data_IF_344263476178
#
_entry.id   IF_344263476178
#
_cell.length_a   1.000
_cell.length_b   1.000
_cell.length_c   1.000
_cell.angle_alpha   90.00
_cell.angle_beta   90.00
_cell.angle_gamma   90.00
#
_symmetry.space_group_name_H-M   'P 1'
#
loop_
_entity.id
_entity.type
_entity.pdbx_description
1 polymer ?
#
# COMPACT_ATOMS: atom_id res chain seq x y z
N UNK A 1 0.02 5.46 -1.57
CA UNK A 1 -0.66 5.96 -0.47
C UNK A 1 -0.55 5.39 0.95
N UNK A 2 0.31 4.01 0.90
CA UNK A 2 0.30 3.80 2.06
C UNK A 2 1.30 4.34 3.42
N UNK A 3 1.89 4.83 2.06
CA UNK A 3 3.31 5.90 3.38
C UNK A 3 2.31 7.26 4.23
N UNK A 4 1.56 8.19 3.06
CA UNK A 4 0.80 9.12 3.70
C UNK A 4 -0.50 8.27 4.51
N UNK A 5 -0.57 7.09 4.37
CA UNK A 5 -1.92 6.55 5.78
C UNK A 5 -1.12 6.54 7.05
N UNK A 6 0.40 6.12 6.66
CA UNK A 6 0.96 5.56 7.81
C UNK A 6 1.78 6.88 8.24
N UNK A 7 1.41 7.68 8.14
CA UNK A 7 1.98 9.01 8.83
C UNK A 7 0.55 9.46 9.37
N UNK A 8 -0.50 9.28 8.60
CA UNK A 8 -1.63 9.77 9.00
C UNK A 8 -2.25 8.92 10.39
N UNK A 9 -1.72 7.53 10.44
CA UNK A 9 -2.33 7.03 11.53
C UNK A 9 -1.43 7.55 12.84
N UNK A 10 0.30 7.55 12.51
CA UNK A 10 1.52 7.77 13.24
C UNK A 10 0.81 9.57 14.20
N UNK A 11 0.39 10.61 13.41
CA UNK A 11 -0.09 11.84 13.71
C UNK A 11 -1.76 11.63 14.81
N UNK A 12 -2.07 10.69 14.20
CA UNK A 12 -3.02 10.35 14.99
C UNK A 12 -3.15 9.71 16.55
N UNK A 13 -2.10 8.32 16.64
CA UNK A 13 -1.86 8.05 17.63
C UNK A 13 -0.57 8.24 18.50
N UNK A 14 0.05 9.42 18.34
CA UNK A 14 1.57 9.64 18.77
C UNK A 14 2.27 9.05 19.56
N UNK A 15 2.66 7.75 19.24
CA UNK A 15 3.67 6.86 19.62
C UNK A 15 4.81 7.27 19.91
N UNK A 16 5.10 7.56 21.00
CA UNK A 16 6.70 8.07 20.84
C UNK A 16 7.88 7.32 19.98
N UNK A 17 7.69 6.06 19.64
CA UNK A 17 8.77 5.26 18.42
C UNK A 17 8.36 5.54 16.90
N UNK A 18 7.25 6.06 17.02
CA UNK A 18 6.96 6.58 15.70
C UNK A 18 7.34 7.72 15.27
N UNK A 19 7.48 8.57 15.92
CA UNK A 19 7.37 10.31 16.23
C UNK A 19 9.01 9.86 15.89
N UNK A 20 9.41 8.93 16.49
CA UNK A 20 11.64 9.30 16.72
C UNK A 20 11.61 8.40 15.81
N UNK A 21 11.32 7.52 14.74
CA UNK A 21 11.63 6.49 13.55
C UNK A 21 10.91 6.62 12.14
N UNK A 22 10.15 8.16 12.04
CA UNK A 22 9.32 8.21 10.69
C UNK A 22 10.27 7.42 9.28
N UNK A 23 11.13 7.37 9.28
CA UNK A 23 11.71 7.11 7.98
C UNK A 23 11.45 5.18 7.79
N UNK A 24 11.35 4.30 8.92
CA UNK A 24 11.38 3.41 9.31
C UNK A 24 10.25 2.87 9.20
N UNK A 25 9.48 3.65 9.62
CA UNK A 25 7.44 3.42 9.78
C UNK A 25 7.13 3.63 8.07
N UNK A 26 7.67 4.61 7.83
CA UNK A 26 7.28 4.68 6.06
C UNK A 26 8.02 3.56 4.96
N UNK A 27 8.99 3.19 5.68
CA UNK A 27 9.49 2.27 4.51
C UNK A 27 8.83 0.67 4.92
N UNK A 28 8.48 0.58 5.81
CA UNK A 28 7.45 -0.31 6.96
C UNK A 28 6.45 -0.23 5.84
N UNK A 29 5.26 1.05 5.74
CA UNK A 29 4.55 0.87 5.19
C UNK A 29 4.45 0.65 3.73
N UNK A 30 5.32 0.74 2.62
CA UNK A 30 5.81 0.22 1.55
C UNK A 30 6.41 -1.16 1.07
N UNK A 31 6.80 -1.71 2.31
CA UNK A 31 7.72 -2.87 2.01
C UNK A 31 7.13 -4.06 1.69
N UNK A 32 5.71 -4.63 1.83
CA UNK A 32 4.98 -5.29 1.22
C UNK A 32 5.08 -5.28 -0.38
N UNK A 33 5.03 -4.60 -1.20
CA UNK A 33 5.12 -4.19 -2.09
C UNK A 33 6.55 -4.29 -3.03
N UNK A 34 7.68 -4.87 -2.45
CA UNK A 34 8.63 -5.16 -2.66
C UNK A 34 8.85 -6.60 -3.55
N UNK A 35 7.75 -7.27 -3.33
CA UNK A 35 7.31 -8.53 -4.22
C UNK A 35 7.30 -8.02 -5.82
N UNK A 36 6.87 -6.74 -5.71
CA UNK A 36 7.39 -6.69 -7.39
C UNK A 36 8.28 -6.58 -8.37
N UNK A 37 9.53 -5.79 -7.36
CA UNK A 37 10.61 -5.15 -8.29
C UNK A 37 11.26 -6.88 -7.69
N UNK A 38 10.60 -7.59 -6.73
CA UNK A 38 11.70 -8.74 -6.59
C UNK A 38 11.05 -10.14 -7.91
N UNK A 39 9.59 -10.22 -7.98
CA UNK A 39 9.16 -11.21 -8.56
C UNK A 39 8.55 -12.41 -7.69
N UNK A 40 8.15 -11.72 -6.81
CA UNK A 40 7.65 -12.94 -5.22
C UNK A 40 6.40 -13.06 -5.53
N UNK A 41 5.99 -14.19 -5.01
CA UNK A 41 4.50 -14.41 -5.03
C UNK A 41 4.07 -13.03 -3.87
N UNK A 42 2.98 -12.67 -4.17
CA UNK A 42 2.48 -11.37 -3.41
C UNK A 42 2.34 -11.87 -1.90
N UNK A 43 1.78 -13.26 -1.62
CA UNK A 43 1.40 -14.13 -0.21
C UNK A 43 2.61 -14.02 0.55
N UNK A 44 4.13 -14.05 0.16
CA UNK A 44 4.62 -14.01 0.56
C UNK A 44 5.44 -12.66 1.83
N UNK A 45 4.82 -11.55 0.89
CA UNK A 45 4.70 -10.36 1.43
C UNK A 45 3.65 -9.58 2.18
N UNK A 46 2.38 -10.04 1.69
CA UNK A 46 0.97 -9.78 2.16
C UNK A 46 0.75 -10.81 3.50
N UNK A 47 1.09 -11.85 3.52
CA UNK A 47 0.41 -12.99 4.16
C UNK A 47 -1.05 -12.72 4.14
N UNK A 48 -1.44 -12.42 2.67
CA UNK A 48 -2.71 -12.85 2.65
C UNK A 48 -2.94 -13.54 1.16
N UNK A 49 -4.03 -14.60 1.11
CA UNK A 49 -4.58 -15.68 0.10
C UNK A 49 -5.56 -14.68 -0.52
N UNK A 50 -5.71 -14.25 -1.83
CA UNK A 50 -6.32 -13.85 -2.85
C UNK A 50 -7.50 -14.82 -3.37
N UNK A 51 -7.18 -16.26 -3.44
CA UNK A 51 -7.92 -17.12 -4.09
C UNK A 51 -8.26 -17.97 -2.49
N UNK A 52 -8.47 -17.44 -1.50
CA UNK A 52 -8.94 -18.38 -0.26
C UNK A 52 -10.21 -17.00 0.02
N UNK A 53 -11.64 -17.39 0.01
CA UNK A 53 -12.48 -16.43 0.34
C UNK A 53 -12.81 -16.29 1.81
N UNK A 54 -12.13 -17.42 2.79
CA UNK A 54 -12.31 -17.65 4.21
C UNK A 54 -11.90 -16.23 4.95
N UNK A 55 -11.94 -16.18 5.95
CA UNK A 55 -12.00 -15.10 7.43
C UNK A 55 -10.52 -15.41 7.54
N UNK A 56 -9.71 -14.36 6.93
CA UNK A 56 -7.91 -14.10 7.06
C UNK A 56 -7.87 -12.74 7.71
N UNK A 57 -6.64 -12.84 8.95
CA UNK A 57 -5.96 -11.69 8.99
C UNK A 57 -4.39 -12.00 8.50
N UNK A 58 -4.04 -10.64 7.55
CA UNK A 58 -2.61 -10.55 7.17
C UNK A 58 -1.60 -10.06 8.51
N UNK A 59 -1.86 -9.73 9.16
CA UNK A 59 -0.69 -9.46 10.59
C UNK A 59 -0.88 -10.65 11.22
N UNK A 60 -2.07 -11.74 11.75
CA UNK A 60 -1.84 -12.61 12.40
C UNK A 60 -0.74 -13.31 11.97
N UNK A 61 -1.35 -13.34 10.17
CA UNK A 61 -0.01 -14.26 9.70
C UNK A 61 1.28 -14.15 9.40
N UNK A 62 1.45 -12.92 9.71
CA UNK A 62 2.84 -11.93 9.73
C UNK A 62 3.18 -12.75 10.68
N UNK A 63 2.76 -12.37 11.92
CA UNK A 63 3.23 -13.02 13.14
C UNK A 63 3.53 -14.49 13.34
N UNK A 64 2.45 -15.38 12.50
CA UNK A 64 2.83 -17.26 12.66
C UNK A 64 4.52 -16.84 12.17
N UNK A 65 4.53 -16.87 10.48
CA UNK A 65 5.42 -16.96 10.12
C UNK A 65 6.52 -16.07 10.75
N UNK A 66 6.78 -15.13 11.11
CA UNK A 66 7.39 -14.26 12.18
C UNK A 66 7.43 -13.59 13.42
N UNK A 67 7.64 -14.99 14.37
CA UNK A 67 7.26 -15.01 15.60
C UNK A 67 8.05 -13.86 16.56
N UNK A 68 9.51 -13.76 15.77
CA UNK A 68 10.22 -12.75 16.59
C UNK A 68 9.92 -11.43 16.60
N UNK A 69 9.15 -11.01 15.64
CA UNK A 69 8.63 -9.71 15.06
C UNK A 69 6.92 -9.45 15.85
N UNK A 70 6.43 -10.42 16.73
CA UNK A 70 5.22 -10.10 17.58
C UNK A 70 5.87 -9.24 18.81
N UNK A 71 7.28 -9.45 19.34
CA UNK A 71 7.39 -8.92 20.46
C UNK A 71 8.06 -7.91 20.33
N UNK A 72 7.61 -6.60 20.52
CA UNK A 72 8.02 -5.01 20.44
C UNK A 72 9.10 -4.43 21.02
N UNK A 73 8.99 -5.45 22.41
CA UNK A 73 9.93 -5.43 23.77
C UNK A 73 11.33 -5.81 23.47
N UNK A 74 11.42 -6.69 21.93
CA UNK A 74 13.09 -7.32 21.98
C UNK A 74 13.42 -6.64 20.65
N UNK A 75 12.79 -5.65 20.15
CA UNK A 75 13.22 -5.11 18.51
C UNK A 75 14.06 -3.80 18.83
N UNK A 76 14.51 -3.33 18.43
CA UNK A 76 14.88 -1.67 18.16
C UNK A 76 14.06 -0.88 17.67
N UNK A 77 14.35 0.63 17.95
CA UNK A 77 13.22 0.95 17.70
C UNK A 77 12.75 1.68 16.32
N UNK A 78 13.76 1.62 15.54
CA UNK A 78 13.71 1.49 14.16
C UNK A 78 13.11 0.21 13.18
N UNK A 79 13.19 -1.19 14.28
CA UNK A 79 12.58 -2.74 13.81
C UNK A 79 10.85 -2.48 14.34
N UNK A 80 10.63 -1.73 15.10
CA UNK A 80 9.14 -1.92 15.89
C UNK A 80 8.59 -0.53 14.86
N UNK A 81 8.67 0.71 14.46
CA UNK A 81 8.33 1.09 13.93
C UNK A 81 8.06 0.84 12.56
N UNK A 82 9.05 0.11 11.75
CA UNK A 82 9.06 -0.58 10.58
C UNK A 82 8.17 -1.59 10.30
N UNK A 83 7.88 -2.62 11.71
CA UNK A 83 7.00 -3.32 11.87
C UNK A 83 5.46 -2.51 11.98
N UNK A 84 5.10 -1.48 12.60
CA UNK A 84 3.73 -0.43 12.85
C UNK A 84 3.82 -0.27 11.28
N UNK A 85 4.78 0.26 10.75
CA UNK A 85 4.26 0.31 9.02
C UNK A 85 4.11 -0.51 8.18
N UNK A 86 4.31 -2.04 8.33
CA UNK A 86 4.14 -3.34 7.74
C UNK A 86 2.67 -3.33 8.47
N UNK A 87 2.46 -3.17 9.23
CA UNK A 87 0.98 -3.51 9.73
C UNK A 87 -0.40 -2.40 9.23
N UNK A 88 0.08 -1.56 9.20
CA UNK A 88 -0.69 -0.54 8.73
C UNK A 88 -1.00 -0.40 7.32
N UNK A 89 0.11 -0.98 6.35
CA UNK A 89 -0.29 -1.80 4.78
C UNK A 89 -0.83 -2.77 5.13
N UNK A 90 -0.80 -4.12 5.64
CA UNK A 90 -1.35 -4.79 5.37
C UNK A 90 -2.92 -4.70 5.91
N UNK A 91 -3.39 -3.77 7.13
CA UNK A 91 -4.63 -3.92 7.23
C UNK A 91 -5.28 -3.22 6.08
N UNK A 92 -4.80 -1.83 5.63
CA UNK A 92 -5.36 -0.86 4.42
C UNK A 92 -5.35 -2.29 3.67
N UNK A 93 -5.06 -2.79 2.72
CA UNK A 93 -4.81 -4.21 1.61
C UNK A 93 -6.09 -4.79 2.00
N UNK A 94 -6.23 -5.87 3.55
CA UNK A 94 -6.94 -6.19 3.68
C UNK A 94 -8.47 -5.90 3.80
N UNK A 95 -9.09 -4.66 3.67
CA UNK A 95 -9.84 -3.91 3.62
C UNK A 95 -10.13 -3.82 2.58
N UNK A 96 -9.65 -2.71 1.51
CA UNK A 96 -9.33 -3.11 -0.20
C UNK A 96 -9.90 -4.74 -0.38
N UNK A 97 -9.14 -5.40 -0.27
CA UNK A 97 -9.46 -6.62 -0.61
C UNK A 97 -11.33 -6.95 -0.33
N UNK A 98 -11.26 -6.89 0.88
CA UNK A 98 -12.74 -7.44 1.56
C UNK A 98 -14.19 -6.35 1.61
N UNK A 99 -13.57 -4.98 1.45
CA UNK A 99 -14.86 -4.29 1.70
C UNK A 99 -15.04 -3.33 -0.13
N UNK A 100 -13.81 -3.31 -0.97
CA UNK A 100 -14.17 -2.91 -2.23
C UNK A 100 -13.50 -3.44 -3.13
N UNK A 101 -12.39 -4.09 -3.13
CA UNK A 101 -12.18 -5.05 -4.74
C UNK A 101 -13.41 -6.58 -5.01
N UNK A 102 -13.61 -7.45 -3.76
CA UNK A 102 -14.45 -8.69 -4.05
C UNK A 102 -15.55 -8.09 -4.43
N UNK A 103 -16.47 -7.29 -3.61
CA UNK A 103 -17.99 -7.05 -4.13
C UNK A 103 -18.22 -6.29 -5.16
N UNK A 104 -16.95 -5.66 -5.46
CA UNK A 104 -17.38 -4.45 -6.88
C UNK A 104 -16.13 -4.73 -8.21
N UNK A 105 -15.03 -5.45 -7.73
CA UNK A 105 -14.40 -5.77 -9.33
C UNK A 105 -14.12 -6.93 -8.78
N UNK A 106 -14.02 -7.88 -8.04
CA UNK A 106 -13.81 -9.38 -7.73
C UNK A 106 -14.90 -9.96 -8.85
N UNK A 107 -14.25 -11.71 -8.53
CA UNK A 107 -14.86 -12.80 -9.42
C UNK A 107 -16.79 -13.19 -8.61
N UNK A 108 -17.06 -12.37 -7.74
CA UNK A 108 -17.95 -12.28 -7.22
C UNK A 108 -19.12 -10.97 -7.11
N UNK A 109 -18.51 -10.17 -7.96
CA UNK A 109 -18.90 -8.77 -8.08
C UNK A 109 -19.77 -8.60 -9.60
N UNK A 110 -20.64 -7.24 -9.37
CA UNK A 110 -21.58 -7.40 -10.91
C UNK A 110 -20.53 -7.57 -12.48
N UNK A 111 -19.43 -7.12 -11.62
CA UNK A 111 -18.32 -6.80 -12.84
C UNK A 111 -17.37 -7.89 -12.95
N UNK A 112 -17.59 -8.94 -12.66
CA UNK A 112 -16.68 -10.36 -12.78
C UNK A 112 -16.49 -11.11 -14.04
N UNK A 113 -17.48 -10.85 -15.30
CA UNK A 113 -17.10 -11.17 -16.42
C UNK A 113 -16.79 -10.09 -17.18
N UNK A 114 -16.63 -8.74 -16.84
CA UNK A 114 -15.74 -7.36 -17.48
C UNK A 114 -14.34 -7.67 -17.27
N UNK A 115 -13.36 -7.45 -18.60
CA UNK A 115 -12.32 -6.75 -18.59
C UNK A 115 -12.04 -5.79 -17.99
N UNK A 116 -12.50 -4.69 -17.89
CA UNK A 116 -12.55 -3.38 -17.00
C UNK A 116 -12.69 -3.55 -16.09
N UNK A 117 -12.84 -4.50 -15.45
CA UNK A 117 -13.02 -4.66 -13.81
C UNK A 117 -11.70 -4.31 -13.00
N UNK A 118 -10.85 -4.97 -13.15
CA UNK A 118 -9.17 -4.97 -12.67
C UNK A 118 -8.39 -3.69 -13.18
N UNK A 119 -8.63 -2.72 -14.16
CA UNK A 119 -8.74 -1.42 -14.74
C UNK A 119 -9.24 -0.40 -14.36
N UNK A 120 -10.14 -0.85 -13.96
CA UNK A 120 -11.19 0.17 -13.07
C UNK A 120 -10.71 0.26 -11.78
N UNK A 121 -10.88 -0.73 -10.88
CA UNK A 121 -10.14 -1.18 -9.90
C UNK A 121 -8.67 -0.22 -9.56
N UNK A 122 -7.48 -0.67 -10.45
CA UNK A 122 -6.11 0.11 -10.82
C UNK A 122 -6.23 1.83 -10.84
N UNK A 123 -7.06 2.19 -11.41
CA UNK A 123 -7.65 3.51 -11.80
C UNK A 123 -7.88 4.44 -10.55
N UNK A 124 -8.87 3.86 -9.51
CA UNK A 124 -9.67 4.23 -8.56
C UNK A 124 -7.87 4.38 -7.62
N UNK A 125 -7.11 2.86 -7.32
CA UNK A 125 -5.99 2.71 -6.41
C UNK A 125 -5.23 4.11 -6.55
N UNK A 126 -4.96 4.30 -7.91
CA UNK A 126 -3.99 5.19 -8.48
C UNK A 126 -4.55 6.30 -8.13
N UNK A 127 -5.58 7.45 -8.46
CA UNK A 127 -6.33 8.61 -8.48
C UNK A 127 -6.31 8.72 -6.46
N UNK A 128 -6.56 7.69 -5.78
CA UNK A 128 -6.39 7.70 -4.02
C UNK A 128 -4.83 8.01 -3.84
N UNK A 129 -3.83 7.00 -4.49
CA UNK A 129 -2.17 7.06 -4.64
C UNK A 129 -1.69 8.98 -4.71
N UNK A 130 -2.42 9.10 -6.42
CA UNK A 130 -2.24 10.92 -6.72
C UNK A 130 -3.11 11.65 -5.71
N UNK A 131 -3.89 11.50 -4.90
CA UNK A 131 -4.16 12.16 -4.22
C UNK A 131 -3.88 12.77 -2.60
N UNK A 132 -3.89 11.51 -2.21
CA UNK A 132 -2.68 11.35 -0.89
C UNK A 132 -1.14 11.87 -1.11
N UNK A 133 -1.20 12.00 -2.29
CA UNK A 133 0.30 12.71 -2.40
C UNK A 133 0.13 14.22 -3.21
N UNK A 134 -0.72 14.84 -3.19
CA UNK A 134 -1.11 16.30 -3.34
C UNK A 134 -1.10 17.23 -2.35
N UNK A 135 -0.73 16.80 -1.64
CA UNK A 135 -0.76 17.17 0.03
C UNK A 135 0.89 17.35 -0.34
N UNK A 136 1.67 18.51 -1.02
CA UNK A 136 3.25 18.49 -0.87
C UNK A 136 4.28 18.61 0.17
N UNK A 137 3.20 19.01 1.22
CA UNK A 137 4.27 19.39 2.59
C UNK A 137 4.06 17.73 3.69
N UNK A 138 3.39 17.29 3.34
CA UNK A 138 3.00 16.17 4.01
C UNK A 138 4.32 15.10 2.91
N UNK A 139 4.15 15.09 1.62
CA UNK A 139 5.10 14.49 1.03
C UNK A 139 6.60 14.68 1.17
N UNK A 140 7.00 15.93 0.99
CA UNK A 140 8.45 16.45 1.68
C UNK A 140 8.99 15.77 2.54
N UNK A 141 7.98 15.97 3.69
CA UNK A 141 8.43 14.98 5.18
C UNK A 141 8.77 13.57 4.68
N UNK A 142 7.86 12.82 3.95
CA UNK A 142 7.91 11.62 4.31
C UNK A 142 9.16 11.09 2.95
N UNK A 143 9.54 11.88 2.16
CA UNK A 143 10.63 11.98 1.51
C UNK A 143 12.29 11.79 2.09
N UNK A 144 12.10 12.78 2.87
CA UNK A 144 13.09 13.51 3.67
C UNK A 144 13.40 12.23 4.72
N UNK A 145 12.88 12.01 5.30
CA UNK A 145 12.00 10.81 6.17
C UNK A 145 12.81 9.13 5.86
N UNK A 146 12.48 8.98 4.40
CA UNK A 146 12.80 7.75 3.97
C UNK A 146 14.24 8.17 2.80
N UNK A 147 14.57 9.10 2.51
CA UNK A 147 16.01 8.99 2.24
C UNK A 147 16.96 9.31 3.14
N UNK A 148 16.70 9.28 4.74
CA UNK A 148 17.97 9.07 5.54
C UNK A 148 18.08 7.68 5.39
N UNK A 149 19.53 7.31 5.89
CA UNK A 149 20.45 6.15 6.40
C UNK A 149 19.50 5.35 7.21
N UNK A 150 18.43 3.84 6.65
CA UNK A 150 17.76 3.05 7.52
C UNK A 150 19.19 2.45 8.19
N UNK A 151 18.48 2.73 9.66
CA UNK A 151 19.95 1.42 10.39
C UNK A 151 19.31 0.00 10.49
N UNK A 152 20.71 -1.06 10.15
CA UNK A 152 20.34 -2.23 10.40
C UNK A 152 19.10 -2.82 10.91
N UNK A 153 18.22 -3.00 9.97
CA UNK A 153 16.91 -3.74 10.39
C UNK A 153 16.91 -5.39 10.44
N UNK A 154 16.86 -6.08 11.78
CA UNK A 154 16.79 -6.97 11.99
C UNK A 154 15.15 -7.31 11.99
N UNK A 155 14.53 -7.77 10.80
CA UNK A 155 13.68 -8.38 10.73
C UNK A 155 13.29 -9.26 9.32
N UNK A 156 14.29 -9.98 9.56
CA UNK A 156 14.28 -11.82 8.92
C UNK A 156 13.28 -11.68 7.35
N UNK A 157 12.23 -10.93 7.56
CA UNK A 157 11.36 -11.03 6.33
C UNK A 157 11.54 -10.46 5.07
N UNK A 158 12.88 -10.04 4.67
CA UNK A 158 13.03 -9.31 3.78
C UNK A 158 15.24 -8.65 3.86
N UNK A 159 15.54 -9.31 2.76
CA UNK A 159 17.36 -9.53 2.61
C UNK A 159 17.86 -7.89 2.86
N UNK A 160 18.44 -7.59 3.53
CA UNK A 160 18.70 -6.43 3.54
C UNK A 160 19.10 -5.60 2.39
N UNK A 161 19.81 -6.06 1.78
CA UNK A 161 20.35 -5.65 0.04
C UNK A 161 18.93 -4.89 -0.52
N UNK A 162 17.59 -6.12 -0.12
CA UNK A 162 16.44 -6.04 -1.05
C UNK A 162 16.11 -4.26 -0.53
N UNK A 163 15.78 -4.50 0.90
CA UNK A 163 15.05 -3.77 1.22
C UNK A 163 15.67 -1.92 0.99
N UNK A 164 17.05 -2.05 0.86
CA UNK A 164 17.84 -0.77 0.42
C UNK A 164 17.86 -0.54 -0.77
N UNK A 165 17.74 -1.66 -1.97
CA UNK A 165 16.67 -1.12 -3.09
C UNK A 165 15.57 -0.39 -3.17
N UNK A 166 14.51 -1.28 -2.25
CA UNK A 166 13.36 -0.75 -2.18
C UNK A 166 12.85 0.81 -2.08
N UNK A 167 14.37 0.81 -0.83
CA UNK A 167 13.79 2.34 0.03
C UNK A 167 14.35 3.11 -1.73
N UNK A 168 15.77 2.62 -1.84
CA UNK A 168 16.39 3.76 -3.00
C UNK A 168 14.66 3.98 -4.29
N UNK A 169 13.93 3.14 -4.59
CA UNK A 169 12.87 3.11 -5.54
C UNK A 169 12.06 4.20 -5.07
N UNK A 170 11.40 3.90 -3.37
CA UNK A 170 10.35 4.24 -3.13
C UNK A 170 10.73 5.84 -2.86
N UNK A 171 12.03 6.37 -2.36
CA UNK A 171 12.11 7.49 -2.77
C UNK A 171 11.94 7.91 -4.00
N UNK A 172 12.87 7.96 -4.69
CA UNK A 172 12.91 8.13 -5.97
C UNK A 172 11.11 8.44 -6.52
N UNK A 173 10.38 7.27 -6.75
CA UNK A 173 8.87 7.34 -6.86
C UNK A 173 8.50 8.13 -5.65
N UNK A 174 8.26 8.64 -5.02
CA UNK A 174 7.54 9.34 -4.13
C UNK A 174 7.94 11.10 -4.68
N UNK A 175 9.13 11.11 -5.03
CA UNK A 175 9.39 12.50 -5.71
C UNK A 175 9.07 13.15 -6.58
N UNK A 176 8.79 12.39 -7.16
CA UNK A 176 7.75 12.38 -9.04
C UNK A 176 6.68 12.82 -8.61
N UNK A 177 6.15 14.06 -9.47
CA UNK A 177 4.69 14.03 -9.30
C UNK A 177 3.80 13.24 -9.64
N UNK A 178 3.02 13.39 -8.93
CA UNK A 178 1.77 11.85 -9.26
C UNK A 178 1.02 12.44 -10.30
N UNK A 179 1.39 12.37 -11.54
CA UNK A 179 0.81 12.89 -12.28
C UNK A 179 -0.16 10.83 -13.32
N UNK A 180 -0.49 11.12 -14.16
CA UNK A 180 -1.29 10.31 -15.04
C UNK A 180 -0.05 9.09 -15.60
N UNK A 181 0.60 9.92 -16.34
CA UNK A 181 1.96 9.34 -17.02
C UNK A 181 3.00 7.51 -16.24
N UNK A 182 2.65 8.27 -14.76
CA UNK A 182 2.94 6.88 -14.03
C UNK A 182 2.23 5.54 -13.88
N UNK A 183 0.99 6.12 -14.67
CA UNK A 183 -0.34 4.90 -14.07
C UNK A 183 0.14 3.26 -15.19
N UNK A 184 1.13 3.38 -16.12
CA UNK A 184 1.81 1.99 -16.91
C UNK A 184 2.67 1.40 -15.37
N UNK A 185 2.79 2.00 -14.46
CA UNK A 185 3.80 0.98 -13.22
C UNK A 185 3.18 0.27 -12.04
N UNK A 186 1.75 0.98 -11.86
CA UNK A 186 0.63 0.49 -12.05
C UNK A 186 -0.50 -0.27 -12.04
N UNK A 187 -0.71 -0.18 -13.67
CA UNK A 187 -1.66 -1.19 -14.03
C UNK A 187 -1.41 -2.29 -14.48
N UNK A 188 0.10 -2.46 -14.49
CA UNK A 188 0.37 -3.73 -14.68
C UNK A 188 -0.08 -4.46 -15.95
N UNK A 189 -0.51 -5.68 -15.56
CA UNK A 189 -1.16 -6.46 -15.92
C UNK A 189 -2.49 -6.35 -16.59
N UNK A 190 -3.29 -5.33 -15.83
CA UNK A 190 -4.60 -5.29 -16.28
C UNK A 190 -4.43 -3.89 -17.99
N UNK A 191 -3.69 -3.32 -17.49
CA UNK A 191 -3.14 -2.87 -19.33
C UNK A 191 -3.19 -3.67 -20.28
N UNK A 192 -2.38 -4.65 -20.20
CA UNK A 192 -2.39 -6.10 -21.08
C UNK A 192 -3.43 -6.67 -21.30
N UNK A 193 -4.46 -6.59 -20.25
CA UNK A 193 -6.09 -7.50 -20.07
C UNK A 193 -7.00 -6.83 -21.44
N UNK A 194 -6.85 -5.70 -21.33
CA UNK A 194 -7.46 -4.11 -22.22
C UNK A 194 -6.98 -4.19 -22.96
N UNK A 195 -5.67 -4.83 -23.61
CA UNK A 195 -5.34 -4.27 -25.26
C UNK A 195 -4.17 -3.30 -25.04
N UNK A 196 -3.98 -2.48 -23.95
CA UNK A 196 -3.23 -1.52 -23.91
C UNK A 196 -1.36 -2.00 -23.61
N UNK A 197 -0.94 -2.46 -24.86
CA UNK A 197 0.41 -3.63 -25.20
C UNK A 197 1.78 -2.51 -25.58
N UNK A 198 1.22 -1.38 -26.38
CA UNK A 198 1.85 -0.45 -26.63
C UNK A 198 2.29 1.29 -25.96
N UNK A 199 3.38 1.48 -26.46
CA UNK A 199 3.25 2.77 -25.75
C UNK A 199 2.63 4.17 -26.43
N UNK A 200 2.34 3.81 -27.71
CA UNK A 200 1.37 4.51 -28.02
C UNK A 200 -0.45 4.34 -27.77
N UNK A 201 -0.45 2.85 -27.87
CA UNK A 201 -1.99 2.97 -27.04
C UNK A 201 -2.12 3.17 -25.45
N UNK A 202 -0.69 3.66 -24.67
CA UNK A 202 -0.35 4.03 -23.56
C UNK A 202 -1.20 5.41 -23.52
N UNK A 203 -0.54 5.87 -24.61
CA UNK A 203 -0.36 7.81 -24.55
C UNK A 203 -1.65 7.86 -24.73
N UNK A 204 -2.69 7.49 -25.48
CA UNK A 204 -4.11 7.71 -25.90
C UNK A 204 -4.82 7.08 -24.60
N UNK A 205 -4.52 6.22 -23.77
CA UNK A 205 -5.46 5.81 -22.53
C UNK A 205 -4.96 6.62 -21.18
N UNK A 206 -4.15 7.35 -21.20
CA UNK A 206 -3.92 7.96 -20.35
C UNK A 206 -4.54 9.22 -20.52
N UNK A 207 -5.12 10.02 -21.59
CA UNK A 207 -5.83 10.85 -21.56
C UNK A 207 -7.43 10.61 -21.05
N UNK A 208 -7.96 9.47 -21.06
CA UNK A 208 -9.03 8.70 -20.10
C UNK A 208 -9.00 8.39 -19.06
N UNK A 209 -7.36 8.10 -18.42
CA UNK A 209 -8.01 7.99 -17.39
C UNK A 209 -8.04 8.66 -16.13
N UNK A 210 -8.12 9.69 -16.51
CA UNK A 210 -9.20 10.69 -15.35
C UNK A 210 -10.54 10.37 -15.23
N UNK A 211 -10.93 10.55 -16.48
CA UNK A 211 -12.25 9.88 -16.52
C UNK A 211 -13.12 8.38 -16.06
N UNK A 212 -11.73 7.71 -16.12
CA UNK A 212 -11.83 6.37 -16.05
C UNK A 212 -12.28 6.33 -14.20
N UNK A 213 -11.30 6.56 -14.11
CA UNK A 213 -11.22 6.79 -12.20
C UNK A 213 -12.57 7.90 -11.57
N UNK A 214 -12.88 8.51 -12.17
CA UNK A 214 -14.04 9.36 -12.10
C UNK A 214 -15.13 8.18 -12.31
N UNK A 215 -15.60 7.71 -13.49
CA UNK A 215 -16.38 6.63 -13.53
C UNK A 215 -16.32 5.48 -12.57
N UNK A 216 -14.96 4.88 -12.36
CA UNK A 216 -14.88 3.79 -11.39
C UNK A 216 -15.14 4.30 -9.57
N UNK A 217 -14.77 5.43 -9.44
CA UNK A 217 -15.17 6.38 -8.17
C UNK A 217 -16.89 6.74 -7.92
N UNK A 218 -17.39 6.73 -9.16
CA UNK A 218 -19.09 7.07 -8.83
C UNK A 218 -19.81 5.80 -8.81
N UNK A 219 -19.03 4.43 -9.32
CA UNK A 219 -19.72 3.16 -9.36
C UNK A 219 -19.12 2.55 -7.94
N UNK A 220 -18.57 3.19 -7.93
CA UNK A 220 -18.07 2.35 -5.75
C UNK A 220 -19.42 2.89 -5.40
N UNK A 221 -19.33 4.10 -5.25
CA UNK A 221 -19.88 5.62 -4.43
C UNK A 221 -18.45 6.24 -3.50
N UNK A 222 -18.71 7.51 -4.02
CA UNK A 222 -18.02 8.40 -3.07
C UNK A 222 -17.61 7.95 -1.68
N UNK A 223 -19.21 7.78 -1.25
CA UNK A 223 -18.94 7.62 0.42
C UNK A 223 -18.12 6.35 0.94
N UNK A 224 -18.22 5.51 0.12
CA UNK A 224 -17.35 3.81 0.27
C UNK A 224 -15.76 4.31 0.09
N UNK A 225 -15.38 5.22 -0.69
CA UNK A 225 -14.22 4.82 -0.94
C UNK A 225 -13.89 6.33 -0.07
N UNK A 226 -14.30 7.43 0.99
CA UNK A 226 -14.16 7.77 2.04
C UNK A 226 -13.90 6.94 2.78
N UNK A 227 -15.11 6.08 3.06
CA UNK A 227 -15.39 4.87 4.05
C UNK A 227 -14.02 3.91 4.72
N UNK A 228 -13.67 3.69 3.41
CA UNK A 228 -12.42 3.29 3.53
C UNK A 228 -11.18 3.72 3.74
N UNK A 229 -10.75 4.92 3.78
CA UNK A 229 -9.73 5.62 3.65
C UNK A 229 -9.93 5.48 5.54
N UNK A 230 -10.90 5.99 5.60
CA UNK A 230 -11.01 6.57 6.97
C UNK A 230 -11.02 5.57 8.28
N UNK A 231 -11.53 3.92 7.70
CA UNK A 231 -11.45 2.77 8.13
C UNK A 231 -10.25 2.18 8.23
N UNK A 232 -9.29 2.24 6.81
CA UNK A 232 -7.85 2.18 7.16
C UNK A 232 -6.85 2.47 8.19
N UNK A 233 -7.24 3.96 8.18
CA UNK A 233 -6.73 5.06 9.19
C UNK A 233 -7.06 4.25 10.93
N UNK A 234 -8.48 4.66 11.02
CA UNK A 234 -8.62 3.98 12.36
C UNK A 234 -8.37 2.11 12.90
N UNK A 235 -8.72 1.55 11.76
CA UNK A 235 -8.15 -0.64 12.05
C UNK A 235 -7.08 -0.36 11.96
N UNK A 236 -5.97 0.57 11.16
CA UNK A 236 -4.23 0.68 10.98
C UNK A 236 -4.13 0.55 12.49
N UNK A 237 -4.52 2.22 13.00
CA UNK A 237 -4.11 2.91 14.28
C UNK A 237 -4.66 1.42 15.15
N UNK A 238 -5.45 1.07 15.59
CA UNK A 238 -6.00 -0.23 16.77
C UNK A 238 -5.14 -0.90 16.46
N UNK A 239 -4.59 -1.82 15.07
CA UNK A 239 -3.66 -3.15 15.13
C UNK A 239 -2.22 -2.85 15.35
N UNK A 240 -1.85 -0.83 15.14
CA UNK A 240 -0.52 -1.00 15.92
C UNK A 240 -0.80 -0.66 16.95
N UNK A 241 -1.51 0.08 17.78
CA UNK A 241 -1.56 -0.34 19.54
C UNK A 241 -1.85 -1.54 19.93
N UNK A 242 -2.51 -2.36 19.63
CA UNK A 242 -2.71 -3.63 20.03
C UNK A 242 -1.32 -4.42 19.85
N UNK A 243 -0.34 -3.71 18.82
CA UNK A 243 1.37 -4.70 18.60
C UNK A 243 2.03 -3.64 19.62
N UNK A 244 1.73 -2.80 20.02
CA UNK A 244 2.82 -1.82 21.12
C UNK A 244 2.60 -2.10 22.42
N UNK A 245 1.25 -2.47 22.68
CA UNK A 245 0.54 -2.39 24.16
C UNK A 245 1.07 -3.81 24.52
#
# INVERSE_FOLDING_TARGET
MHAAIAKRIADQIRYPVLDAEPGSLYLGATAPDIHILMRWDRKRTHFFDLGNFEEQSAVAAMFEVHPALAHPAELSPPAVAFVCGYISHLVMDEIWINDVYRPFFGRSSPMADDSRADIMDRAVQYDLDRQARADRQVMLHIVKELARPTPKLDVDMIEGNALSLWQGLMVEALNHPPDWKRFRFFGGRALMAVGIDTPQAFVEFVKTLPDLAAEATDYLGREKVEAFLEKSVDQGGEAIKEYLD
#
